data_IF_195678485641
#
_entry.id   IF_195678485641
#
_cell.length_a   1.000
_cell.length_b   1.000
_cell.length_c   1.000
_cell.angle_alpha   90.00
_cell.angle_beta   90.00
_cell.angle_gamma   90.00
#
_symmetry.space_group_name_H-M   'P 1'
#
loop_
_entity.id
_entity.type
_entity.pdbx_description
1 polymer ?
#
# COMPACT_ATOMS: atom_id res chain seq x y z
N UNK A 1 3.44 -16.14 71.17
CA UNK A 1 1.94 -15.79 70.97
C UNK A 1 1.89 -14.06 70.74
N UNK A 2 1.75 -13.24 69.89
CA UNK A 2 1.31 -11.78 70.02
C UNK A 2 0.50 -11.40 70.75
N UNK A 3 1.10 -10.04 71.39
CA UNK A 3 -0.57 -9.29 71.65
C UNK A 3 -1.87 -9.07 70.93
N UNK A 4 -3.02 -9.66 71.52
CA UNK A 4 -3.90 -9.67 70.79
C UNK A 4 -4.68 -9.37 70.17
N UNK A 5 -4.29 -7.69 69.95
CA UNK A 5 -4.13 -6.53 69.56
C UNK A 5 -3.44 -6.45 67.98
N UNK A 6 -2.16 -6.89 67.98
CA UNK A 6 -1.26 -7.26 67.34
C UNK A 6 -1.56 -8.51 66.37
N UNK A 7 -2.34 -9.24 67.17
CA UNK A 7 -2.67 -10.84 66.31
C UNK A 7 -3.83 -10.03 65.20
N UNK A 8 -4.86 -9.62 65.80
CA UNK A 8 -6.22 -9.14 65.13
C UNK A 8 -5.48 -8.25 63.97
N UNK A 9 -4.64 -6.95 64.43
CA UNK A 9 -4.02 -6.53 63.08
C UNK A 9 -3.23 -7.18 61.71
N UNK A 10 -2.68 -8.62 62.33
CA UNK A 10 -1.76 -9.09 61.55
C UNK A 10 -2.87 -9.78 60.56
N UNK A 11 -4.43 -10.31 61.27
CA UNK A 11 -5.11 -11.24 60.48
C UNK A 11 -5.86 -10.22 59.45
N UNK A 12 -6.28 -8.95 59.91
CA UNK A 12 -6.31 -8.08 58.88
C UNK A 12 -6.34 -7.32 57.91
N UNK A 13 -4.77 -7.34 58.12
CA UNK A 13 -4.13 -6.62 56.81
C UNK A 13 -4.05 -8.26 55.92
N UNK A 14 -3.86 -9.40 56.47
CA UNK A 14 -3.80 -11.04 55.60
C UNK A 14 -5.48 -11.11 54.96
N UNK A 15 -6.24 -10.51 54.96
CA UNK A 15 -7.51 -10.82 54.52
C UNK A 15 -7.68 -10.24 52.99
N UNK A 16 -7.19 -9.56 52.28
CA UNK A 16 -7.07 -9.24 51.26
C UNK A 16 -6.09 -9.69 50.04
N UNK A 17 -5.38 -10.61 50.90
CA UNK A 17 -4.01 -11.76 50.24
C UNK A 17 -2.97 -10.82 49.42
N UNK A 18 -2.69 -9.82 49.69
CA UNK A 18 -1.61 -8.46 49.43
C UNK A 18 -1.44 -7.58 50.53
N UNK A 19 -0.16 -7.20 51.07
CA UNK A 19 0.27 -6.61 51.91
C UNK A 19 1.01 -4.96 50.93
N UNK A 20 0.43 -4.07 50.90
CA UNK A 20 1.14 -2.58 50.51
C UNK A 20 2.40 -2.32 51.62
N UNK A 21 2.97 -1.51 50.77
CA UNK A 21 4.28 -1.08 51.66
C UNK A 21 3.75 0.13 52.81
N UNK A 22 2.68 0.52 53.21
CA UNK A 22 2.13 1.76 53.70
C UNK A 22 1.43 0.48 55.09
N UNK A 23 0.69 -0.35 54.89
CA UNK A 23 0.35 -1.53 55.69
C UNK A 23 1.48 -2.32 56.72
N UNK A 24 2.61 -2.48 56.21
CA UNK A 24 4.00 -3.02 56.39
C UNK A 24 4.60 -1.61 57.39
N UNK A 25 4.10 -0.79 56.74
CA UNK A 25 4.92 0.31 57.89
C UNK A 25 4.32 0.01 59.26
N UNK A 26 2.81 0.37 58.91
CA UNK A 26 1.68 0.18 60.00
C UNK A 26 2.34 -0.85 60.93
N UNK A 27 2.26 -2.29 60.30
CA UNK A 27 2.32 -3.33 61.15
C UNK A 27 3.95 -3.27 62.04
N UNK A 28 5.08 -2.74 61.35
CA UNK A 28 6.52 -2.75 62.11
C UNK A 28 6.06 -1.32 63.11
N UNK A 29 5.50 -0.20 63.03
CA UNK A 29 4.91 0.68 64.09
C UNK A 29 4.49 0.01 65.23
N UNK A 30 3.38 -0.98 64.83
CA UNK A 30 2.53 -1.36 65.97
C UNK A 30 3.37 -2.46 66.20
N UNK A 31 4.29 -3.60 65.91
CA UNK A 31 5.14 -4.02 66.72
C UNK A 31 6.32 -3.33 67.48
N UNK A 32 6.59 -2.01 67.19
CA UNK A 32 7.50 -1.32 68.03
C UNK A 32 6.54 -0.49 69.21
N UNK A 33 5.62 -0.40 69.24
CA UNK A 33 4.80 -0.21 70.21
C UNK A 33 4.18 -1.23 71.23
N UNK A 34 3.91 -2.33 70.59
CA UNK A 34 3.91 -3.45 71.65
C UNK A 34 5.23 -4.19 72.27
N UNK A 35 6.32 -3.48 71.70
CA UNK A 35 7.75 -4.20 72.28
C UNK A 35 7.84 -6.00 72.04
N UNK A 36 7.42 -5.99 70.54
CA UNK A 36 7.76 -7.16 69.86
C UNK A 36 9.26 -6.54 68.71
N UNK A 37 9.89 -7.27 68.15
CA UNK A 37 10.83 -7.24 67.38
C UNK A 37 10.10 -6.82 65.56
N UNK A 38 10.42 -5.51 65.12
CA UNK A 38 9.41 -5.44 63.86
C UNK A 38 9.80 -6.61 62.66
N UNK A 39 11.10 -7.14 62.47
CA UNK A 39 11.87 -7.53 61.41
C UNK A 39 11.11 -9.33 61.74
N UNK A 40 11.27 -9.73 62.98
CA UNK A 40 10.43 -10.98 63.43
C UNK A 40 9.07 -11.28 62.73
N UNK A 41 8.27 -9.92 63.30
CA UNK A 41 7.23 -9.57 62.57
C UNK A 41 6.67 -9.78 61.39
N UNK A 42 7.96 -9.36 60.75
CA UNK A 42 7.46 -9.16 59.28
C UNK A 42 7.85 -10.71 58.42
N UNK A 43 8.54 -11.53 59.19
CA UNK A 43 9.04 -12.71 58.95
C UNK A 43 7.86 -13.54 58.76
N UNK A 44 7.10 -13.36 60.36
CA UNK A 44 5.68 -14.79 60.65
C UNK A 44 4.90 -14.07 59.18
N UNK A 45 4.58 -12.38 59.08
CA UNK A 45 3.44 -11.81 58.06
C UNK A 45 3.63 -12.73 57.09
N UNK A 46 4.80 -12.34 56.34
CA UNK A 46 5.19 -13.04 54.94
C UNK A 46 5.38 -14.39 54.88
N UNK A 47 5.25 -15.32 55.99
CA UNK A 47 5.07 -16.96 56.27
C UNK A 47 3.36 -16.88 56.45
N UNK A 48 2.78 -16.46 56.64
CA UNK A 48 1.43 -16.89 56.96
C UNK A 48 0.90 -16.04 55.18
N UNK A 49 1.17 -15.19 55.06
CA UNK A 49 0.82 -14.43 52.99
C UNK A 49 1.25 -15.47 51.88
N UNK A 50 2.85 -16.44 52.48
CA UNK A 50 3.25 -17.69 51.81
C UNK A 50 2.31 -18.79 51.78
N UNK A 51 1.55 -19.08 53.41
CA UNK A 51 0.63 -20.04 53.27
C UNK A 51 -0.90 -19.94 52.88
N UNK A 52 -1.12 -18.78 53.17
CA UNK A 52 -2.48 -18.38 52.28
C UNK A 52 -2.27 -17.94 50.96
N UNK A 53 -1.60 -18.28 49.94
CA UNK A 53 -0.78 -17.84 48.70
C UNK A 53 -0.66 -19.53 48.55
N UNK A 54 -0.15 -20.27 48.81
CA UNK A 54 -0.05 -22.01 48.97
C UNK A 54 -1.24 -22.70 49.20
N UNK A 55 -2.28 -21.90 49.88
CA UNK A 55 -3.87 -22.91 50.42
C UNK A 55 -4.76 -22.12 49.13
N UNK A 56 -4.07 -20.77 48.76
CA UNK A 56 -5.41 -20.36 47.59
C UNK A 56 -4.94 -20.72 45.93
N UNK A 57 -3.94 -21.85 45.92
CA UNK A 57 -3.29 -22.25 44.82
C UNK A 57 -3.13 -24.24 44.82
N UNK A 58 -3.62 -25.02 43.80
CA UNK A 58 -3.66 -26.14 44.59
C UNK A 58 -2.74 -26.54 44.68
N UNK A 59 -2.40 -27.61 45.52
CA UNK A 59 -1.46 -27.95 46.21
C UNK A 59 -1.31 -29.42 45.41
N UNK A 60 0.10 -29.11 44.52
CA UNK A 60 1.07 -29.54 44.03
C UNK A 60 1.39 -30.89 45.33
N UNK A 61 1.26 -32.23 45.45
CA UNK A 61 2.16 -33.41 45.95
C UNK A 61 2.56 -33.37 44.77
N UNK A 62 4.27 -33.82 45.21
CA UNK A 62 4.96 -34.62 44.34
C UNK A 62 4.47 -35.62 44.07
N UNK A 63 4.87 -36.23 43.08
CA UNK A 63 4.40 -37.73 42.66
C UNK A 63 3.42 -38.05 41.30
N UNK A 64 3.93 -37.95 40.37
CA UNK A 64 2.91 -38.38 39.50
C UNK A 64 2.14 -38.09 37.98
N UNK A 65 2.89 -37.51 37.26
CA UNK A 65 2.36 -37.50 35.81
C UNK A 65 0.64 -37.56 35.37
N UNK A 66 -0.03 -36.99 35.45
CA UNK A 66 -1.16 -36.75 34.43
C UNK A 66 -1.64 -35.15 33.77
N UNK A 67 -1.78 -35.35 32.91
CA UNK A 67 -1.68 -34.21 31.86
C UNK A 67 -3.33 -33.09 32.46
N UNK A 68 -3.01 -32.00 32.28
CA UNK A 68 -3.85 -30.49 32.76
C UNK A 68 -4.59 -31.09 31.50
N UNK A 69 -5.58 -31.79 31.66
CA UNK A 69 -6.90 -32.21 30.23
C UNK A 69 -7.61 -30.72 30.38
N UNK A 70 -7.40 -29.63 29.66
CA UNK A 70 -8.29 -28.56 29.27
C UNK A 70 -9.41 -29.02 28.84
N UNK A 71 -10.64 -28.60 28.90
CA UNK A 71 -12.13 -29.24 28.00
C UNK A 71 -12.38 -27.75 27.10
N UNK A 72 -12.61 -28.19 26.14
CA UNK A 72 -13.65 -27.13 24.64
C UNK A 72 -14.52 -26.13 25.54
N UNK A 73 -14.36 -25.10 25.51
CA UNK A 73 -15.64 -24.13 25.98
C UNK A 73 -17.49 -23.91 25.16
N UNK A 74 -16.59 -25.26 24.04
CA UNK A 74 -18.04 -24.93 23.46
C UNK A 74 -19.04 -26.19 23.04
N UNK A 75 -17.85 -27.32 23.74
CA UNK A 75 -18.59 -28.88 23.18
C UNK A 75 -18.14 -29.93 24.49
N UNK A 76 -17.38 -29.02 25.61
CA UNK A 76 -16.43 -30.07 26.92
C UNK A 76 -16.03 -31.24 26.36
N UNK A 77 -15.71 -31.55 25.24
CA UNK A 77 -14.91 -32.41 25.07
C UNK A 77 -13.11 -32.37 25.12
N UNK A 78 -12.56 -33.18 26.15
CA UNK A 78 -11.24 -32.74 26.49
C UNK A 78 -10.29 -32.41 25.39
N UNK A 79 -8.89 -31.51 25.47
CA UNK A 79 -8.42 -30.90 24.31
C UNK A 79 -7.24 -31.60 24.77
N UNK A 80 -6.19 -31.96 24.06
CA UNK A 80 -4.91 -32.94 23.71
C UNK A 80 -3.69 -31.13 23.92
N UNK A 81 -3.20 -30.92 24.83
CA UNK A 81 -2.04 -29.70 25.29
C UNK A 81 -1.71 -28.84 23.60
N UNK A 82 -1.99 -27.94 23.11
CA UNK A 82 -1.73 -27.43 22.17
C UNK A 82 -2.32 -27.17 20.97
N UNK A 83 -3.43 -28.24 21.27
CA UNK A 83 -4.06 -27.94 20.01
C UNK A 83 -5.06 -26.74 19.47
N UNK A 84 -5.18 -26.18 18.10
CA UNK A 84 -5.74 -24.87 17.70
C UNK A 84 -7.08 -24.95 17.14
N UNK A 85 -7.43 -26.45 17.08
CA UNK A 85 -9.42 -26.58 16.71
C UNK A 85 -9.65 -28.03 18.21
N UNK A 86 -10.95 -27.62 18.42
CA UNK A 86 -10.88 -28.99 18.89
C UNK A 86 -11.89 -29.98 17.64
N UNK A 87 -11.04 -30.89 18.29
CA UNK A 87 -11.56 -32.63 17.10
C UNK A 87 -13.15 -32.92 17.04
N UNK A 88 -13.74 -32.80 18.17
CA UNK A 88 -15.18 -33.33 18.16
C UNK A 88 -15.84 -32.23 17.44
N UNK A 89 -16.20 -30.67 17.60
CA UNK A 89 -17.07 -29.78 17.36
C UNK A 89 -16.29 -28.51 16.21
N UNK A 90 -15.34 -28.52 15.92
CA UNK A 90 -14.45 -27.52 14.88
C UNK A 90 -13.99 -26.71 15.53
N UNK A 91 -14.64 -26.08 16.80
CA UNK A 91 -14.40 -24.55 18.12
C UNK A 91 -12.63 -24.37 17.52
N UNK A 92 -12.53 -23.14 16.81
CA UNK A 92 -11.02 -23.15 16.93
C UNK A 92 -10.70 -22.16 18.24
N UNK A 93 -9.66 -22.69 19.34
CA UNK A 93 -9.03 -21.87 20.26
C UNK A 93 -8.07 -20.72 20.31
N UNK A 94 -9.00 -19.71 19.74
CA UNK A 94 -8.23 -18.54 20.13
C UNK A 94 -7.58 -18.16 21.50
N UNK A 95 -6.73 -18.28 22.16
CA UNK A 95 -5.95 -18.35 22.82
C UNK A 95 -6.64 -16.64 23.74
N UNK A 96 -7.18 -16.29 24.56
CA UNK A 96 -7.33 -15.14 25.10
C UNK A 96 -6.79 -14.93 26.08
N UNK A 97 -5.58 -14.69 26.26
CA UNK A 97 -4.71 -13.66 26.51
C UNK A 97 -4.82 -12.65 25.32
N UNK A 98 -5.29 -12.05 25.22
CA UNK A 98 -5.00 -10.86 23.83
C UNK A 98 -3.85 -10.29 23.60
N UNK A 99 -3.21 -11.38 22.55
CA UNK A 99 -1.58 -11.08 22.44
C UNK A 99 -1.47 -10.32 21.67
N UNK A 100 -1.97 -8.28 21.50
CA UNK A 100 -1.98 -7.87 20.73
C UNK A 100 -0.47 -7.34 20.11
N UNK A 101 0.10 -7.85 19.47
CA UNK A 101 1.38 -7.96 18.91
C UNK A 101 1.48 -7.23 18.29
N UNK A 102 0.36 -6.39 17.00
CA UNK A 102 0.17 -5.37 16.77
C UNK A 102 0.67 -3.96 17.10
N UNK A 103 0.02 -3.93 18.62
CA UNK A 103 0.05 -3.04 19.58
C UNK A 103 0.95 -2.85 20.11
N UNK A 104 1.54 -3.96 20.69
CA UNK A 104 2.76 -3.96 21.30
C UNK A 104 3.75 -3.74 19.96
N UNK A 105 3.63 -3.99 18.82
CA UNK A 105 4.72 -3.61 17.82
C UNK A 105 4.64 -1.78 17.62
N UNK A 106 3.48 -1.59 17.60
CA UNK A 106 3.48 -0.23 17.19
C UNK A 106 3.62 0.88 18.47
N UNK A 107 3.47 0.35 19.58
CA UNK A 107 4.35 1.10 20.75
C UNK A 107 5.72 0.99 21.10
N UNK A 108 6.17 -0.19 20.67
CA UNK A 108 7.87 -0.19 20.92
C UNK A 108 8.63 0.53 19.51
N UNK A 109 7.64 0.78 18.51
CA UNK A 109 8.34 1.21 17.03
C UNK A 109 8.16 2.62 17.43
N UNK A 110 7.16 3.08 18.00
CA UNK A 110 6.89 4.33 18.15
C UNK A 110 7.77 4.82 19.16
N UNK A 111 8.40 4.07 20.11
CA UNK A 111 9.32 4.69 21.25
C UNK A 111 10.91 5.05 20.53
N UNK A 112 11.18 4.21 19.52
CA UNK A 112 12.47 3.80 18.55
C UNK A 112 12.31 5.03 18.03
N UNK A 113 11.08 5.38 17.14
CA UNK A 113 11.50 6.54 16.40
C UNK A 113 11.25 7.63 17.06
N UNK A 114 10.60 7.95 17.94
CA UNK A 114 11.20 8.98 18.90
C UNK A 114 12.34 9.66 19.13
N UNK A 115 13.67 8.63 18.86
CA UNK A 115 15.06 8.44 19.18
C UNK A 115 15.71 8.97 17.89
N UNK A 116 15.05 9.20 17.02
CA UNK A 116 15.13 9.66 15.90
C UNK A 116 15.16 11.45 15.28
N UNK A 117 16.44 11.66 15.95
CA UNK A 117 16.58 12.86 15.96
C UNK A 117 15.71 14.34 14.73
N UNK A 118 16.45 13.89 13.89
CA UNK A 118 16.63 14.72 12.53
C UNK A 118 16.54 13.46 11.11
N UNK A 119 15.90 13.57 9.99
CA UNK A 119 15.95 12.47 8.71
C UNK A 119 17.02 11.94 8.28
N UNK A 120 18.30 12.77 8.64
CA UNK A 120 19.60 11.81 8.75
C UNK A 120 20.25 11.11 9.62
N UNK A 121 19.50 10.98 10.35
CA UNK A 121 20.06 10.29 11.53
C UNK A 121 20.39 8.77 11.89
N UNK A 122 21.27 8.22 10.43
CA UNK A 122 21.79 6.94 9.95
C UNK A 122 21.36 6.01 10.94
N UNK A 123 22.21 6.04 12.19
CA UNK A 123 22.63 5.49 13.64
C UNK A 123 20.72 4.94 13.85
N UNK A 124 20.17 6.21 14.58
CA UNK A 124 18.94 5.73 14.76
C UNK A 124 17.76 4.99 13.73
N UNK A 125 17.85 5.19 12.83
CA UNK A 125 16.82 5.07 11.52
C UNK A 125 17.07 3.32 11.30
N UNK A 126 18.23 3.21 11.62
CA UNK A 126 18.79 1.73 10.95
C UNK A 126 18.53 1.18 12.21
N UNK A 127 18.50 1.15 13.75
CA UNK A 127 18.22 0.24 14.73
C UNK A 127 16.33 0.04 14.83
N UNK A 128 15.77 1.21 14.34
CA UNK A 128 14.28 1.03 14.26
C UNK A 128 14.10 0.13 13.26
N UNK A 129 15.02 0.33 11.76
CA UNK A 129 15.00 -0.91 10.82
C UNK A 129 15.17 -2.07 11.32
N UNK A 130 16.40 -2.43 11.87
CA UNK A 130 16.79 -3.91 12.42
C UNK A 130 15.09 -4.21 13.69
N UNK A 131 14.83 -3.23 14.28
CA UNK A 131 13.58 -3.57 15.38
C UNK A 131 12.67 -4.50 14.15
N UNK A 132 12.17 -3.70 13.26
CA UNK A 132 11.30 -3.62 12.19
C UNK A 132 11.08 -5.19 11.72
N UNK A 133 12.55 -5.69 11.08
CA UNK A 133 12.84 -6.89 10.13
C UNK A 133 13.02 -8.18 11.51
N UNK A 134 13.19 -7.73 12.50
CA UNK A 134 13.89 -8.81 13.57
C UNK A 134 12.72 -9.09 14.61
N UNK A 135 11.56 -8.12 14.65
CA UNK A 135 10.33 -8.42 15.83
C UNK A 135 9.48 -9.79 15.20
N UNK A 136 9.34 -10.23 16.38
CA UNK A 136 8.98 -11.58 16.55
C UNK A 136 7.22 -11.77 15.73
N UNK A 137 7.34 -12.88 14.87
CA UNK A 137 5.55 -13.53 14.11
C UNK A 137 4.68 -13.46 14.42
N UNK A 138 3.63 -13.31 14.60
CA UNK A 138 2.44 -13.37 15.79
C UNK A 138 1.90 -15.15 14.79
N UNK A 139 1.26 -15.66 16.27
CA UNK A 139 1.19 -17.40 15.39
C UNK A 139 -0.89 -17.59 15.47
N UNK A 140 -1.18 -16.69 15.38
CA UNK A 140 -2.33 -16.64 15.45
C UNK A 140 -2.75 -16.39 14.13
N UNK A 141 -4.00 -16.82 13.91
CA UNK A 141 -4.34 -16.34 12.47
C UNK A 141 -4.88 -15.09 12.36
N UNK A 142 -5.79 -14.33 13.39
CA UNK A 142 -6.34 -13.03 13.77
C UNK A 142 -5.38 -12.18 13.47
N UNK A 143 -4.69 -12.35 14.82
CA UNK A 143 -3.48 -11.30 15.01
C UNK A 143 -2.50 -10.95 13.72
N UNK A 144 -2.32 -12.37 12.95
CA UNK A 144 -1.21 -12.03 11.74
C UNK A 144 -1.93 -11.81 10.77
N UNK A 145 -2.86 -11.52 10.30
CA UNK A 145 -3.70 -10.87 9.54
C UNK A 145 -3.84 -9.31 10.06
N UNK A 146 -4.19 -9.22 11.47
CA UNK A 146 -3.86 -7.86 11.79
C UNK A 146 -2.90 -7.22 11.34
N UNK A 147 -1.70 -8.06 11.80
CA UNK A 147 -0.29 -7.57 12.04
C UNK A 147 0.05 -7.19 10.70
N UNK A 148 0.00 -8.30 9.55
CA UNK A 148 0.04 -7.66 7.85
C UNK A 148 -0.86 -6.42 7.45
N UNK A 149 -2.18 -6.25 8.32
CA UNK A 149 -2.92 -4.87 7.87
C UNK A 149 -2.26 -3.79 7.89
N UNK A 150 -1.93 -4.01 9.53
CA UNK A 150 -0.99 -3.00 9.96
C UNK A 150 0.51 -2.40 9.57
N UNK A 151 0.85 -3.43 9.07
CA UNK A 151 2.18 -3.42 8.27
C UNK A 151 1.92 -2.86 6.79
N UNK A 152 0.99 -3.43 6.13
CA UNK A 152 0.52 -2.86 4.40
C UNK A 152 0.45 -1.26 4.48
N UNK A 153 -0.37 -0.95 6.29
CA UNK A 153 -0.46 0.66 5.88
C UNK A 153 0.93 1.36 6.09
N UNK A 154 1.56 0.94 7.24
CA UNK A 154 2.73 1.86 7.02
C UNK A 154 4.03 1.81 5.83
N UNK A 155 4.29 0.06 4.84
CA UNK A 155 5.14 0.28 4.16
C UNK A 155 4.49 0.90 2.65
N UNK A 156 2.90 1.50 2.25
CA UNK A 156 2.30 2.54 1.74
C UNK A 156 2.92 3.83 1.96
N UNK A 157 3.17 4.34 3.15
CA UNK A 157 3.48 5.49 3.48
C UNK A 157 5.25 5.82 3.17
N UNK A 158 5.58 6.76 2.30
CA UNK A 158 6.76 7.45 2.00
C UNK A 158 7.59 7.58 3.56
N UNK A 159 8.41 6.60 3.62
CA UNK A 159 9.34 6.98 5.00
C UNK A 159 10.76 5.85 5.01
N UNK A 160 11.46 7.12 5.65
CA UNK A 160 13.05 5.75 5.91
C UNK A 160 12.72 4.70 6.59
N UNK A 161 11.72 3.87 6.66
CA UNK A 161 11.87 2.61 6.98
C UNK A 161 10.60 1.66 6.10
N UNK A 162 10.79 2.33 4.82
CA UNK A 162 9.76 1.61 4.06
C UNK A 162 9.83 0.27 3.69
N UNK A 163 11.38 0.03 3.36
CA UNK A 163 12.37 -1.06 3.14
C UNK A 163 12.11 -2.49 4.17
N UNK A 164 12.09 -1.40 5.27
CA UNK A 164 12.00 -2.85 6.46
C UNK A 164 10.64 -3.41 6.28
N UNK A 165 9.31 -2.06 6.68
CA UNK A 165 8.13 -2.47 6.44
C UNK A 165 8.01 -3.65 5.19
N UNK A 166 8.05 -3.55 4.22
CA UNK A 166 7.89 -4.39 3.06
C UNK A 166 8.81 -5.59 3.10
N UNK A 167 9.69 -5.82 3.78
CA UNK A 167 10.92 -7.15 4.12
C UNK A 167 10.03 -7.86 4.94
N UNK A 168 9.28 -7.29 6.19
CA UNK A 168 8.48 -7.64 7.29
C UNK A 168 7.20 -8.18 7.20
N UNK A 169 6.80 -7.60 6.21
CA UNK A 169 5.29 -7.58 5.23
C UNK A 169 5.68 -8.99 4.47
N UNK A 170 6.78 -9.20 3.64
CA UNK A 170 6.73 -10.13 3.19
C UNK A 170 7.12 -11.29 3.74
N UNK A 171 7.80 -11.96 4.90
CA UNK A 171 7.82 -12.83 6.29
C UNK A 171 6.23 -13.17 6.79
N UNK A 172 5.70 -11.99 6.79
CA UNK A 172 4.34 -12.54 7.53
C UNK A 172 3.67 -13.02 6.23
N UNK A 173 2.88 -12.81 5.16
CA UNK A 173 2.42 -13.19 3.87
C UNK A 173 3.14 -14.75 3.88
N UNK A 174 4.75 -14.72 3.59
CA UNK A 174 5.70 -16.63 3.50
C UNK A 174 4.86 -17.00 5.00
N UNK A 175 4.47 -16.70 5.74
CA UNK A 175 4.42 -17.32 6.96
C UNK A 175 2.93 -17.92 7.12
N UNK A 176 1.91 -16.90 6.87
CA UNK A 176 0.67 -16.48 6.34
C UNK A 176 0.08 -17.85 4.93
N UNK A 177 0.91 -17.72 3.78
CA UNK A 177 0.65 -18.77 2.77
C UNK A 177 1.03 -20.07 3.60
N UNK A 178 2.07 -20.49 4.10
CA UNK A 178 2.56 -21.38 4.24
C UNK A 178 1.59 -22.29 5.92
N UNK A 179 0.66 -21.84 6.80
CA UNK A 179 0.05 -21.87 7.96
C UNK A 179 -1.34 -22.01 7.37
N UNK A 180 -1.86 -20.93 6.44
CA UNK A 180 -3.00 -21.22 5.78
C UNK A 180 -3.25 -21.80 4.77
N UNK A 181 -2.38 -22.51 3.88
CA UNK A 181 -2.35 -23.21 2.56
C UNK A 181 -3.75 -23.94 2.32
N UNK A 182 -4.91 -23.35 1.32
CA UNK A 182 -5.88 -23.58 0.70
C UNK A 182 -6.84 -22.93 1.47
N UNK A 183 -6.93 -21.79 2.46
CA UNK A 183 -7.88 -20.53 2.52
C UNK A 183 -7.79 -19.48 1.48
N UNK A 184 -9.13 -19.92 0.97
CA UNK A 184 -9.56 -18.59 -0.33
C UNK A 184 -9.67 -17.23 0.25
N UNK A 185 -9.59 -17.18 1.68
CA UNK A 185 -10.05 -15.71 2.43
C UNK A 185 -8.54 -15.08 2.55
N UNK A 186 -8.00 -16.15 3.22
CA UNK A 186 -6.78 -15.15 3.40
C UNK A 186 -6.15 -15.30 2.15
N UNK A 187 -6.03 -16.05 0.72
CA UNK A 187 -5.32 -15.57 0.06
C UNK A 187 -5.66 -14.59 -0.87
N UNK A 188 -7.40 -14.57 -0.53
CA UNK A 188 -7.32 -13.36 -1.54
C UNK A 188 -7.35 -11.91 -0.88
N UNK A 189 -7.18 -11.78 0.28
CA UNK A 189 -7.05 -10.50 1.54
C UNK A 189 -5.78 -10.43 0.44
N UNK A 190 -4.60 -11.21 1.26
CA UNK A 190 -3.06 -11.22 0.49
C UNK A 190 -2.76 -10.60 -0.68
N UNK A 191 -3.42 -11.21 -1.82
CA UNK A 191 -3.80 -10.66 -3.21
C UNK A 191 -4.01 -9.21 -3.57
N UNK A 192 -4.99 -9.13 -2.68
CA UNK A 192 -5.49 -7.69 -2.64
C UNK A 192 -4.50 -6.69 -1.95
N UNK A 193 -3.70 -6.72 -0.91
CA UNK A 193 -3.01 -6.19 -0.06
C UNK A 193 -1.84 -5.92 -1.15
N UNK A 194 -0.83 -6.75 -1.51
CA UNK A 194 -0.03 -6.70 -2.64
C UNK A 194 -0.41 -5.93 -4.16
N UNK A 195 -1.49 -6.40 -4.96
CA UNK A 195 -2.12 -5.09 -5.78
C UNK A 195 -2.27 -4.08 -5.53
N UNK A 196 -2.50 -3.43 -3.83
CA UNK A 196 -2.78 -2.10 -3.62
C UNK A 196 -1.07 -1.38 -3.54
N UNK A 197 -0.35 -2.47 -3.08
CA UNK A 197 0.46 -1.51 -3.24
C UNK A 197 1.87 -1.37 -4.48
N UNK A 198 1.51 -2.67 -5.09
CA UNK A 198 2.51 -2.47 -6.37
C UNK A 198 1.51 -1.09 -7.53
N UNK A 199 0.17 -0.79 -7.28
CA UNK A 199 -0.36 0.47 -7.70
C UNK A 199 0.15 1.43 -7.39
N UNK A 200 0.31 1.82 -5.77
CA UNK A 200 1.16 2.83 -5.04
C UNK A 200 2.93 2.55 -5.41
N UNK A 201 3.42 1.82 -5.30
CA UNK A 201 4.82 2.01 -5.80
C UNK A 201 5.19 2.36 -7.12
N UNK A 202 4.07 1.99 -8.44
CA UNK A 202 4.32 2.52 -9.63
C UNK A 202 3.91 4.27 -9.88
N UNK A 203 2.76 4.49 -9.05
CA UNK A 203 2.08 6.02 -8.73
C UNK A 203 3.37 6.52 -8.40
N UNK A 204 3.67 6.30 -7.63
CA UNK A 204 4.95 7.22 -6.62
C UNK A 204 6.22 6.98 -7.46
N UNK A 205 6.12 6.31 -8.33
CA UNK A 205 7.72 6.49 -8.82
C UNK A 205 7.60 7.09 -10.43
N UNK A 206 6.11 6.88 -10.68
CA UNK A 206 5.94 7.29 -11.63
C UNK A 206 5.81 9.29 -11.34
N UNK A 207 5.13 9.44 -10.16
CA UNK A 207 5.43 10.95 -9.92
C UNK A 207 7.25 11.69 -9.73
N UNK A 208 7.43 10.76 -8.81
CA UNK A 208 8.86 11.17 -8.94
C UNK A 208 10.08 10.91 -10.04
N UNK A 209 9.93 10.49 -11.38
CA UNK A 209 10.66 10.29 -12.46
C UNK A 209 9.90 11.51 -13.48
N UNK A 210 8.79 12.00 -13.05
CA UNK A 210 8.09 13.01 -14.12
C UNK A 210 9.00 13.86 -15.20
N UNK A 211 9.95 14.36 -14.77
CA UNK A 211 11.11 14.93 -15.70
C UNK A 211 11.54 14.54 -16.26
N UNK A 212 12.17 13.10 -15.69
CA UNK A 212 12.64 12.10 -17.18
C UNK A 212 11.87 11.47 -18.17
N UNK A 213 10.43 11.02 -17.43
CA UNK A 213 9.18 10.81 -18.64
C UNK A 213 8.83 11.39 -19.21
N UNK A 214 8.46 13.03 -18.86
CA UNK A 214 8.82 13.75 -20.54
C UNK A 214 9.21 14.31 -21.26
N UNK A 215 10.29 14.20 -20.95
CA UNK A 215 12.35 14.11 -21.67
C UNK A 215 12.38 12.89 -22.56
N UNK A 216 11.98 11.86 -21.98
CA UNK A 216 12.00 10.65 -22.81
C UNK A 216 10.98 10.52 -23.57
N UNK A 217 9.55 11.14 -23.70
CA UNK A 217 8.48 11.86 -24.54
C UNK A 217 8.97 12.74 -25.76
N UNK A 218 9.09 13.40 -25.57
CA UNK A 218 9.78 14.47 -26.11
C UNK A 218 11.27 13.85 -27.21
N UNK A 219 11.85 13.35 -26.68
CA UNK A 219 12.91 12.13 -27.57
C UNK A 219 12.36 11.58 -28.31
N UNK A 220 11.22 10.85 -28.16
CA UNK A 220 10.28 9.97 -28.89
C UNK A 220 9.73 10.69 -30.02
N UNK A 221 8.99 11.69 -29.78
CA UNK A 221 8.89 12.64 -30.55
C UNK A 221 9.37 13.25 -31.88
N UNK A 222 10.43 13.73 -31.37
CA UNK A 222 11.54 14.22 -32.33
C UNK A 222 12.49 13.27 -32.95
N UNK A 223 12.62 12.31 -32.93
CA UNK A 223 13.12 10.97 -33.59
C UNK A 223 11.77 10.47 -34.21
N UNK A 224 10.77 10.78 -34.09
CA UNK A 224 9.59 10.32 -35.04
C UNK A 224 9.48 11.76 -36.21
N UNK A 225 10.14 12.86 -35.55
CA UNK A 225 10.03 14.10 -36.42
C UNK A 225 11.53 13.85 -37.34
N UNK A 226 12.39 13.01 -36.33
CA UNK A 226 13.36 13.20 -37.51
C UNK A 226 13.39 11.83 -38.85
N UNK A 227 12.86 11.01 -38.18
CA UNK A 227 12.61 9.64 -39.41
C UNK A 227 11.04 9.92 -40.78
N UNK A 228 10.59 11.02 -40.14
CA UNK A 228 9.05 11.75 -40.93
C UNK A 228 10.25 12.18 -42.05
N UNK A 229 11.58 13.29 -41.10
CA UNK A 229 12.40 14.46 -42.08
C UNK A 229 13.36 13.32 -43.36
N UNK A 230 13.61 11.96 -42.88
CA UNK A 230 14.29 11.17 -43.39
C UNK A 230 14.28 10.44 -44.43
N UNK A 231 12.56 10.19 -44.50
CA UNK A 231 11.19 9.94 -45.39
C UNK A 231 11.27 10.93 -46.54
N UNK A 232 11.68 11.86 -47.04
CA UNK A 232 11.07 12.71 -47.69
C UNK A 232 11.13 12.36 -49.39
N UNK A 233 11.31 11.22 -49.46
CA UNK A 233 11.60 10.42 -51.00
C UNK A 233 10.35 9.75 -51.25
N UNK A 234 9.29 9.93 -50.42
CA UNK A 234 8.48 8.26 -50.70
C UNK A 234 7.08 8.69 -50.63
N UNK A 235 6.41 10.08 -50.86
CA UNK A 235 5.69 10.45 -50.90
C UNK A 235 4.83 10.17 -52.48
N UNK A 236 5.42 9.69 -53.52
CA UNK A 236 5.48 8.92 -54.65
C UNK A 236 4.90 10.35 -55.54
N UNK A 237 4.12 11.50 -55.33
CA UNK A 237 3.52 12.41 -55.73
C UNK A 237 4.14 13.23 -56.48
N UNK A 238 5.78 13.03 -56.60
CA UNK A 238 7.06 13.38 -57.50
C UNK A 238 6.47 12.59 -58.99
N UNK A 239 6.31 11.40 -58.70
CA UNK A 239 6.33 10.83 -60.27
C UNK A 239 4.40 11.03 -60.85
N UNK A 240 3.59 11.41 -59.94
CA UNK A 240 2.13 12.05 -60.59
C UNK A 240 2.14 13.31 -60.98
N UNK A 241 3.23 13.92 -60.56
CA UNK A 241 3.75 15.52 -61.10
C UNK A 241 4.33 15.17 -62.72
N UNK A 242 5.02 14.80 -62.56
CA UNK A 242 5.84 14.25 -63.80
C UNK A 242 4.66 13.63 -64.46
N UNK A 243 3.80 12.21 -64.69
CA UNK A 243 2.93 12.09 -65.04
C UNK A 243 2.29 12.81 -65.68
N UNK A 244 1.64 13.81 -65.05
CA UNK A 244 0.94 15.02 -65.25
C UNK A 244 1.33 16.12 -66.25
N UNK A 245 2.60 16.39 -65.96
CA UNK A 245 3.69 17.56 -66.72
C UNK A 245 4.02 16.60 -68.48
N UNK A 246 3.48 15.06 -68.50
CA UNK A 246 3.81 14.48 -69.88
C UNK A 246 2.40 14.29 -70.27
N UNK A 247 1.40 14.69 -69.50
CA UNK A 247 0.05 14.76 -69.95
C UNK A 247 -0.55 12.75 -70.27
N UNK A 248 -0.18 12.36 -69.48
CA UNK A 248 -0.33 10.93 -69.46
C UNK A 248 -1.69 10.40 -68.72
N UNK A 249 -2.82 10.63 -68.67
CA UNK A 249 -3.74 10.54 -67.64
C UNK A 249 -3.74 9.05 -67.48
N UNK A 250 -3.29 8.14 -68.20
CA UNK A 250 -3.52 6.60 -67.89
C UNK A 250 -2.75 5.90 -66.40
N UNK A 251 -1.38 6.71 -66.82
CA UNK A 251 -0.14 6.88 -65.84
C UNK A 251 -0.51 7.54 -64.53
N UNK A 252 -1.14 8.41 -64.48
CA UNK A 252 -1.51 9.54 -63.29
C UNK A 252 -2.54 8.31 -62.90
N UNK A 253 -3.24 8.23 -63.36
CA UNK A 253 -4.94 7.06 -62.80
C UNK A 253 -4.10 6.05 -62.07
N UNK A 254 -2.93 5.41 -62.63
CA UNK A 254 -2.54 4.23 -61.75
C UNK A 254 -1.93 4.67 -60.35
N UNK A 255 -0.87 5.74 -61.09
CA UNK A 255 -0.03 6.45 -59.60
C UNK A 255 -0.91 6.97 -58.66
N UNK A 256 -2.47 7.49 -58.82
CA UNK A 256 -3.23 7.98 -57.73
C UNK A 256 -3.88 6.74 -56.89
N UNK A 257 -3.95 5.71 -57.65
CA UNK A 257 -4.57 4.60 -56.59
C UNK A 257 -3.68 4.21 -56.26
N UNK A 258 -2.35 4.51 -55.92
CA UNK A 258 -1.22 3.48 -54.94
C UNK A 258 -0.88 4.45 -53.99
N UNK A 259 -1.29 6.04 -54.08
CA UNK A 259 -1.05 6.85 -53.21
C UNK A 259 -1.63 6.89 -51.85
N UNK A 260 -1.21 7.22 -50.95
CA UNK A 260 -2.04 6.83 -49.40
C UNK A 260 -3.04 7.96 -49.07
N UNK A 261 -4.24 8.23 -48.74
CA UNK A 261 -5.19 9.18 -48.72
C UNK A 261 -4.76 10.59 -48.33
N UNK A 262 -3.64 10.60 -47.36
CA UNK A 262 -3.17 12.09 -46.50
C UNK A 262 -2.23 12.66 -47.79
N UNK A 263 -1.85 11.97 -48.41
CA UNK A 263 -0.54 12.86 -49.04
C UNK A 263 -1.81 13.40 -50.97
N UNK A 264 -2.94 12.73 -50.97
CA UNK A 264 -3.85 13.20 -52.08
C UNK A 264 -4.35 14.19 -51.38
N UNK A 265 -5.13 13.99 -50.46
CA UNK A 265 -5.78 15.40 -49.80
C UNK A 265 -4.37 16.93 -49.87
N UNK A 266 -2.91 16.92 -49.75
CA UNK A 266 -2.53 18.01 -49.57
C UNK A 266 -2.87 18.56 -51.39
N UNK A 267 -2.56 17.25 -52.37
CA UNK A 267 -2.28 18.07 -54.08
C UNK A 267 -3.42 17.66 -54.61
N UNK A 268 -4.37 18.26 -53.85
CA UNK A 268 -6.11 18.22 -54.83
C UNK A 268 -6.32 19.38 -55.28
N UNK A 269 -5.36 20.44 -55.13
CA UNK A 269 -5.40 21.34 -56.16
C UNK A 269 -4.57 21.18 -57.43
N UNK A 270 -3.44 20.02 -57.75
CA UNK A 270 -2.42 20.25 -58.87
C UNK A 270 -3.53 19.05 -59.59
N UNK A 271 -4.68 18.52 -58.94
CA UNK A 271 -5.46 17.47 -59.43
C UNK A 271 -6.18 18.07 -60.19
N UNK A 272 -7.20 19.24 -59.71
CA UNK A 272 -8.44 19.71 -60.37
C UNK A 272 -7.89 20.93 -61.59
N UNK A 273 -6.82 21.63 -61.29
CA UNK A 273 -6.28 21.81 -62.26
C UNK A 273 -6.19 20.94 -63.46
N UNK A 274 -5.36 19.76 -63.14
CA UNK A 274 -5.18 18.96 -64.62
C UNK A 274 -6.67 18.34 -64.82
N UNK A 275 -7.62 18.17 -64.19
CA UNK A 275 -9.18 17.57 -64.64
C UNK A 275 -9.91 18.92 -65.51
N UNK A 276 -9.36 19.93 -65.26
CA UNK A 276 -10.23 21.39 -65.37
C UNK A 276 -9.34 21.57 -67.24
N UNK A 277 -7.89 21.30 -67.16
CA UNK A 277 -7.45 21.32 -68.60
C UNK A 277 -7.96 19.86 -69.34
N UNK A 278 -8.22 18.77 -68.66
CA UNK A 278 -8.76 17.33 -69.94
C UNK A 278 -10.42 18.49 -70.25
N UNK A 279 -11.10 18.80 -69.28
CA UNK A 279 -12.29 18.93 -69.98
C UNK A 279 -12.04 20.26 -70.64
N UNK A 280 -11.38 21.06 -70.65
CA UNK A 280 -11.24 22.29 -71.76
C UNK A 280 -10.55 21.80 -73.32
N UNK A 281 -9.68 20.69 -73.08
CA UNK A 281 -9.25 20.24 -74.16
C UNK A 281 -10.36 18.74 -74.81
N UNK A 282 -11.61 19.23 -74.50
CA UNK A 282 -12.65 17.95 -75.05
C UNK A 282 -12.75 16.34 -74.53
N UNK A 283 -11.47 16.11 -73.83
CA UNK A 283 -11.47 14.77 -72.86
C UNK A 283 -11.85 14.34 -71.66
N UNK A 284 -13.51 14.56 -72.15
CA UNK A 284 -14.34 14.47 -70.91
C UNK A 284 -14.82 13.03 -70.23
N UNK A 285 -13.90 12.05 -71.09
CA UNK A 285 -14.37 10.57 -70.90
C UNK A 285 -13.03 10.60 -69.58
N UNK A 286 -11.89 11.02 -69.85
CA UNK A 286 -10.34 11.04 -69.04
C UNK A 286 -10.82 11.46 -68.06
N UNK A 287 -11.55 12.59 -68.09
CA UNK A 287 -11.72 13.61 -66.89
C UNK A 287 -12.70 12.98 -65.77
N UNK A 288 -13.33 12.73 -66.40
CA UNK A 288 -14.82 11.34 -65.44
C UNK A 288 -14.16 10.34 -64.83
N UNK A 289 -13.01 9.29 -65.25
CA UNK A 289 -12.03 8.68 -64.92
C UNK A 289 -11.13 8.93 -64.10
N UNK A 290 -10.51 9.87 -64.28
CA UNK A 290 -9.63 10.58 -63.36
C UNK A 290 -10.34 11.00 -62.13
N UNK A 291 -11.61 11.40 -61.91
CA UNK A 291 -12.29 11.76 -60.97
C UNK A 291 -12.89 10.89 -59.85
N UNK A 292 -13.41 9.57 -60.64
CA UNK A 292 -13.80 8.42 -59.67
C UNK A 292 -12.19 7.45 -59.41
N UNK A 293 -11.08 7.80 -60.07
CA UNK A 293 -10.33 7.31 -59.95
C UNK A 293 -9.62 7.69 -57.85
N UNK A 294 -9.57 9.15 -58.35
CA UNK A 294 -9.43 10.20 -56.90
C UNK A 294 -10.65 9.86 -55.66
N UNK A 295 -11.91 9.82 -56.21
CA UNK A 295 -12.71 8.77 -55.58
C UNK A 295 -12.89 7.88 -54.47
N UNK A 296 -11.48 7.07 -55.36
CA UNK A 296 -11.45 5.49 -54.91
C UNK A 296 -10.74 5.35 -54.07
N UNK A 297 -9.52 6.23 -54.83
CA UNK A 297 -8.08 6.34 -53.45
C UNK A 297 -8.77 7.20 -52.24
N UNK A 298 -9.24 7.83 -52.43
CA UNK A 298 -10.09 8.43 -50.89
C UNK A 298 -10.58 8.01 -49.96
N UNK A 299 -10.86 6.66 -50.28
CA UNK A 299 -11.88 5.27 -49.93
C UNK A 299 -11.47 4.26 -49.41
N UNK A 300 -9.73 4.55 -49.48
CA UNK A 300 -8.57 3.59 -48.98
C UNK A 300 -8.81 3.44 -47.34
N UNK A 301 -9.17 2.87 -46.70
CA UNK A 301 -8.82 3.14 -45.27
C UNK A 301 -7.62 2.89 -44.64
N UNK A 302 -7.07 3.83 -44.17
CA UNK A 302 -6.08 4.20 -43.15
C UNK A 302 -4.99 2.51 -43.17
N UNK A 303 -3.33 2.48 -43.66
CA UNK A 303 -2.63 1.87 -43.09
C UNK A 303 -2.56 1.38 -41.46
N UNK A 304 -2.60 0.25 -41.19
CA UNK A 304 -2.77 0.11 -39.90
C UNK A 304 -1.85 0.21 -38.61
N UNK A 305 -0.38 0.98 -39.08
CA UNK A 305 0.26 1.59 -38.44
C UNK A 305 -0.17 2.87 -38.34
N UNK A 306 -1.32 3.62 -38.70
CA UNK A 306 -1.71 4.79 -38.13
C UNK A 306 -2.96 4.64 -37.39
N UNK A 307 -3.58 3.52 -37.82
CA UNK A 307 -5.15 3.27 -36.74
C UNK A 307 -4.72 2.88 -35.19
N UNK A 308 -3.17 2.43 -35.27
CA UNK A 308 -2.77 2.25 -33.41
C UNK A 308 -2.45 3.55 -32.76
N UNK A 309 -2.05 4.42 -33.58
CA UNK A 309 -0.97 5.37 -33.12
C UNK A 309 -2.81 6.33 -32.73
N UNK A 310 -3.50 6.42 -33.57
CA UNK A 310 -4.93 7.16 -33.03
C UNK A 310 -5.23 6.68 -32.29
N UNK A 311 -5.22 5.40 -32.22
CA UNK A 311 -5.85 4.59 -30.63
C UNK A 311 -5.31 4.67 -29.55
N UNK A 312 -3.67 4.91 -29.53
CA UNK A 312 -2.81 5.29 -28.25
C UNK A 312 -2.92 6.30 -28.38
N UNK A 313 -3.27 7.23 -29.04
CA UNK A 313 -3.50 9.06 -28.92
C UNK A 313 -4.96 8.95 -27.80
N UNK A 314 -5.96 8.57 -28.10
CA UNK A 314 -7.45 8.74 -28.04
C UNK A 314 -7.56 7.65 -26.59
N UNK A 315 -6.48 7.04 -26.22
CA UNK A 315 -6.74 6.35 -24.66
C UNK A 315 -5.39 7.35 -23.67
N UNK A 316 -4.52 7.08 -24.20
CA UNK A 316 -3.02 7.89 -23.86
C UNK A 316 -3.87 9.69 -23.18
N UNK A 317 -4.45 10.36 -24.09
CA UNK A 317 -4.69 11.76 -24.05
C UNK A 317 -5.66 11.96 -23.02
N UNK A 318 -6.74 10.99 -23.08
CA UNK A 318 -7.82 11.34 -21.50
C UNK A 318 -6.98 11.07 -20.58
N UNK A 319 -5.60 9.93 -20.63
CA UNK A 319 -5.30 9.91 -19.00
C UNK A 319 -4.94 11.04 -18.73
N UNK A 320 -3.49 11.47 -19.66
CA UNK A 320 -2.78 12.62 -19.26
C UNK A 320 -3.38 13.91 -18.88
N UNK A 321 -5.34 14.85 -19.31
CA UNK A 321 -5.96 15.15 -18.88
C UNK A 321 -6.51 14.77 -17.73
N UNK A 322 -6.74 14.04 -17.33
CA UNK A 322 -7.34 13.68 -16.15
C UNK A 322 -5.71 13.48 -14.83
N UNK A 323 -4.97 13.86 -15.40
CA UNK A 323 -3.71 13.70 -14.98
C UNK A 323 -3.38 15.29 -14.25
N UNK A 324 -3.55 16.03 -15.34
CA UNK A 324 -3.14 17.44 -15.23
C UNK A 324 -4.34 17.83 -14.81
N UNK A 325 -5.51 17.53 -14.54
CA UNK A 325 -7.06 18.24 -13.70
C UNK A 325 -6.57 17.91 -12.32
N UNK A 326 -6.43 16.67 -11.85
CA UNK A 326 -6.24 16.08 -11.04
C UNK A 326 -5.12 16.68 -9.73
N UNK A 327 -3.67 16.98 -10.37
CA UNK A 327 -2.88 18.16 -10.08
C UNK A 327 -3.32 19.84 -9.22
N UNK A 328 -4.69 20.22 -10.22
CA UNK A 328 -4.80 21.60 -9.87
C UNK A 328 -5.69 21.18 -8.43
N UNK A 329 -6.64 19.91 -8.69
CA UNK A 329 -7.69 19.93 -7.02
C UNK A 329 -6.46 19.83 -5.76
N UNK A 330 -5.58 18.83 -6.25
CA UNK A 330 -4.91 18.64 -4.54
C UNK A 330 -4.10 19.82 -3.97
N UNK A 331 -4.01 20.80 -4.87
CA UNK A 331 -3.20 21.99 -4.36
C UNK A 331 -3.77 22.90 -3.88
N UNK A 332 -5.15 22.59 -3.52
CA UNK A 332 -5.86 23.51 -2.65
C UNK A 332 -6.19 22.48 -1.53
N UNK A 333 -6.15 21.63 -1.26
CA UNK A 333 -6.58 20.70 0.35
C UNK A 333 -5.31 20.08 1.16
N UNK A 334 -4.14 20.83 0.90
CA UNK A 334 -3.01 20.82 1.69
C UNK A 334 -2.57 22.14 2.24
N UNK A 335 -3.18 22.72 3.04
CA UNK A 335 -2.87 23.76 3.86
C UNK A 335 -2.68 23.36 5.37
N UNK A 336 -1.33 23.35 5.57
CA UNK A 336 -1.19 22.28 6.89
C UNK A 336 -1.99 23.27 8.33
N UNK A 337 -2.83 22.29 9.20
CA UNK A 337 -3.48 22.55 10.28
C UNK A 337 -2.37 23.32 11.21
N UNK A 338 -1.49 24.29 11.04
CA UNK A 338 -0.72 24.76 11.99
C UNK A 338 -0.78 26.23 12.23
N UNK A 339 -1.79 27.10 11.80
CA UNK A 339 -1.80 28.69 11.93
C UNK A 339 -3.08 28.85 12.53
N UNK A 340 -3.59 28.45 13.32
CA UNK A 340 -4.86 28.64 13.53
C UNK A 340 -5.16 29.54 15.24
N UNK A 341 -3.74 29.38 15.41
CA UNK A 341 -3.94 30.23 17.31
C UNK A 341 -2.44 31.01 17.52
N UNK A 342 -2.90 31.89 16.50
CA UNK A 342 -2.28 33.49 16.63
C UNK A 342 -3.10 34.15 16.07
N UNK A 343 -4.20 34.35 16.23
CA UNK A 343 -5.33 35.26 15.66
C UNK A 343 -6.43 35.73 16.83
N UNK A 344 -6.45 35.71 17.96
CA UNK A 344 -7.18 35.55 18.98
C UNK A 344 -6.86 36.69 19.56
N UNK A 345 -6.44 37.99 19.16
CA UNK A 345 -6.40 39.51 19.93
C UNK A 345 -6.69 40.62 18.61
N UNK A 346 -7.12 41.69 19.21
CA UNK A 346 -8.11 42.62 18.08
C UNK A 346 -9.35 42.57 18.05
N UNK A 347 -10.42 42.69 18.84
CA UNK A 347 -11.73 43.55 18.92
C UNK A 347 -11.80 44.88 18.19
N UNK A 348 -12.02 46.08 17.44
CA UNK A 348 -12.04 47.09 17.59
C UNK A 348 -13.56 46.86 17.63
N UNK A 349 -14.29 47.88 18.68
CA UNK A 349 -15.32 48.00 19.04
C UNK A 349 -15.51 49.16 18.36
N UNK A 350 -16.87 49.18 17.48
CA UNK A 350 -17.61 50.32 16.59
C UNK A 350 -18.77 50.90 17.46
N UNK A 351 -19.04 51.86 18.09
CA UNK A 351 -20.00 52.11 18.24
C UNK A 351 -20.75 52.78 16.85
#
# INVERSE_FOLDING_TARGET
MYSKELEELIDSVLADGVITDQERTVLRKRALACGEDPDEVMIVVDGRLAKMKKGASPAIPATEKRGNIVKCPNCGAPIEAGAVKCKECGYVFTNVKANNTAKEFAIMLEQRIQKVRYDGDKTNINKVNEFIKNYPLPTGKEDLLEFIASLDARRRSKSNYQEAYNAKYQECVTKAKTLFAGDSDVTSLLAQTEKGYRAHTFIASVIQHKKIIFIAIVVVLLLKGCIYALDADTTGWDKVSDAIKEQNTTEVINLIGEIDEYYLAGHKGEIQIYMQRLITEGKIKEANELGDAVKLAARKRISPNHCMIITLIKVMLPMLRNMMHRSMTQTVTQVPMEMRLLGMVICPSKN
#
